data_IF_378874964145
#
_entry.id   IF_378874964145
#
_cell.length_a   1.000
_cell.length_b   1.000
_cell.length_c   1.000
_cell.angle_alpha   90.00
_cell.angle_beta   90.00
_cell.angle_gamma   90.00
#
_symmetry.space_group_name_H-M   'P 1'
#
loop_
_entity.id
_entity.type
_entity.pdbx_description
1 polymer ?
#
# COMPACT_ATOMS: atom_id res chain seq x y z
N UNK A 1 -15.43 8.19 -7.96
CA UNK A 1 -16.43 8.34 -8.75
C UNK A 1 -18.06 9.08 -7.57
N UNK A 2 -18.07 10.43 -8.03
CA UNK A 2 -19.08 10.98 -7.20
C UNK A 2 -20.02 11.44 -7.60
N UNK A 3 -20.69 11.06 -8.98
CA UNK A 3 -21.75 10.64 -9.50
C UNK A 3 -22.28 11.15 -11.04
N UNK A 4 -23.41 11.78 -11.22
CA UNK A 4 -23.27 11.91 -12.78
C UNK A 4 -22.80 13.18 -13.70
N UNK A 5 -22.63 14.14 -12.22
CA UNK A 5 -22.11 15.43 -12.73
C UNK A 5 -20.49 15.18 -12.29
N UNK A 6 -19.82 14.06 -11.79
CA UNK A 6 -18.24 13.75 -11.47
C UNK A 6 -17.71 14.55 -13.16
N UNK A 7 -16.60 15.20 -13.09
CA UNK A 7 -15.50 15.56 -14.27
C UNK A 7 -15.36 14.52 -14.93
N UNK A 8 -15.11 13.39 -14.16
CA UNK A 8 -14.38 12.06 -15.23
C UNK A 8 -15.64 11.52 -15.84
N UNK A 9 -16.71 11.15 -15.54
CA UNK A 9 -17.99 11.12 -17.01
C UNK A 9 -18.01 12.50 -17.91
N UNK A 10 -18.19 13.91 -17.13
CA UNK A 10 -18.50 14.87 -18.43
C UNK A 10 -18.00 14.87 -19.32
N UNK A 11 -16.33 15.01 -19.14
CA UNK A 11 -15.40 14.48 -19.60
C UNK A 11 -14.89 13.41 -20.67
N UNK A 12 -15.33 12.19 -21.07
CA UNK A 12 -14.73 11.14 -21.58
C UNK A 12 -13.67 11.38 -22.10
N UNK A 13 -12.46 10.34 -21.34
CA UNK A 13 -11.42 9.98 -21.77
C UNK A 13 -10.92 8.53 -22.43
N UNK A 14 -10.16 8.02 -23.00
CA UNK A 14 -9.77 6.73 -23.25
C UNK A 14 -9.04 5.96 -21.68
N UNK A 15 -8.88 6.95 -20.71
CA UNK A 15 -8.16 6.50 -19.09
C UNK A 15 -9.48 5.79 -18.65
N UNK A 16 -10.48 6.31 -18.69
CA UNK A 16 -11.24 5.63 -17.94
C UNK A 16 -12.78 5.10 -18.87
N UNK A 17 -12.97 4.33 -18.56
CA UNK A 17 -13.67 3.59 -19.67
C UNK A 17 -15.33 3.39 -18.93
N UNK A 18 -16.60 3.71 -19.20
CA UNK A 18 -17.65 3.74 -18.72
C UNK A 18 -18.94 3.10 -19.74
N UNK A 19 -19.85 2.31 -19.51
CA UNK A 19 -20.51 1.74 -20.16
C UNK A 19 -22.45 1.51 -19.85
N UNK A 20 -23.40 1.30 -20.25
CA UNK A 20 -24.35 0.85 -20.06
C UNK A 20 -24.54 -0.42 -21.26
N UNK A 21 -26.00 -1.19 -21.03
CA UNK A 21 -26.49 -2.32 -21.61
C UNK A 21 -27.40 -1.69 -23.25
N UNK A 22 -26.57 -2.19 -24.23
CA UNK A 22 -27.36 -1.81 -25.58
C UNK A 22 -28.47 -1.66 -26.00
N UNK A 23 -29.22 -0.52 -26.06
CA UNK A 23 -30.98 -0.80 -26.82
C UNK A 23 -31.99 -1.29 -25.33
N UNK A 24 -31.20 -0.81 -24.32
CA UNK A 24 -31.69 -0.74 -22.61
C UNK A 24 -32.82 0.67 -22.76
N UNK A 25 -33.60 1.13 -21.28
CA UNK A 25 -33.81 2.24 -21.39
C UNK A 25 -33.25 3.24 -20.79
N UNK A 26 -31.95 2.58 -20.17
CA UNK A 26 -31.12 3.82 -19.95
C UNK A 26 -29.99 4.15 -20.84
N UNK A 27 -29.70 3.07 -22.33
CA UNK A 27 -29.46 3.58 -23.07
C UNK A 27 -30.17 4.89 -24.25
N UNK A 28 -31.62 4.42 -24.27
CA UNK A 28 -32.92 5.00 -24.96
C UNK A 28 -32.66 6.80 -24.14
N UNK A 29 -32.39 6.79 -22.45
CA UNK A 29 -32.42 7.60 -22.01
C UNK A 29 -31.03 8.95 -21.72
N UNK A 30 -30.26 8.23 -22.48
CA UNK A 30 -28.70 8.94 -22.63
C UNK A 30 -28.68 9.06 -23.95
N UNK A 31 -29.30 8.16 -24.77
CA UNK A 31 -29.49 9.15 -26.34
C UNK A 31 -30.14 10.37 -26.53
N UNK A 32 -31.28 10.47 -25.75
CA UNK A 32 -32.66 11.66 -25.71
C UNK A 32 -32.13 12.98 -24.93
N UNK A 33 -31.03 12.89 -23.82
CA UNK A 33 -30.50 13.81 -23.22
C UNK A 33 -29.77 14.78 -23.71
N UNK A 34 -29.70 15.99 -24.48
CA UNK A 34 -28.90 16.71 -24.77
C UNK A 34 -27.14 17.14 -24.41
N UNK A 35 -28.04 16.99 -22.86
CA UNK A 35 -26.70 17.71 -22.30
C UNK A 35 -25.63 16.27 -22.23
N UNK A 36 -26.10 15.14 -22.25
CA UNK A 36 -25.50 14.20 -21.88
C UNK A 36 -25.09 13.40 -23.17
N UNK A 37 -25.05 13.54 -24.61
CA UNK A 37 -24.83 13.40 -25.92
C UNK A 37 -22.85 12.99 -25.81
N UNK A 38 -22.16 14.13 -24.70
CA UNK A 38 -20.72 13.68 -24.95
C UNK A 38 -20.41 12.37 -23.92
N UNK A 39 -20.93 12.42 -22.96
CA UNK A 39 -21.09 10.80 -22.97
C UNK A 39 -21.66 9.51 -23.15
N UNK A 40 -22.78 9.92 -23.92
CA UNK A 40 -23.58 9.08 -24.61
C UNK A 40 -22.49 8.41 -26.42
N UNK A 41 -21.69 9.07 -26.53
CA UNK A 41 -20.67 9.21 -27.69
C UNK A 41 -19.81 8.00 -27.24
N UNK A 42 -19.45 8.31 -26.11
CA UNK A 42 -18.42 7.61 -25.33
C UNK A 42 -18.59 6.13 -24.98
N UNK A 43 -19.90 5.90 -24.65
CA UNK A 43 -20.75 4.92 -24.38
C UNK A 43 -21.14 3.78 -25.35
N UNK A 44 -21.53 4.68 -26.20
CA UNK A 44 -21.56 3.91 -27.73
C UNK A 44 -21.06 3.13 -28.44
N UNK A 45 -19.45 3.27 -28.03
CA UNK A 45 -18.50 2.49 -28.41
C UNK A 45 -18.07 1.18 -27.42
N UNK A 46 -18.36 1.39 -26.63
CA UNK A 46 -18.07 0.36 -25.15
C UNK A 46 -19.31 -0.13 -24.80
N UNK A 47 -20.88 0.07 -25.11
CA UNK A 47 -21.85 -0.50 -24.61
C UNK A 47 -22.19 -2.52 -24.81
N UNK A 48 -22.35 -2.90 -24.03
CA UNK A 48 -22.36 -4.47 -23.69
C UNK A 48 -24.11 -4.78 -23.87
N UNK A 49 -23.75 -6.19 -24.39
CA UNK A 49 -25.47 -6.61 -25.27
C UNK A 49 -26.19 -7.18 -23.66
N UNK A 50 -25.43 -7.88 -22.61
CA UNK A 50 -25.80 -7.81 -21.82
C UNK A 50 -25.27 -7.50 -20.04
N UNK A 51 -26.19 -6.99 -18.90
CA UNK A 51 -25.66 -6.97 -17.10
C UNK A 51 -25.28 -7.44 -17.26
N UNK A 52 -25.09 -8.88 -17.26
CA UNK A 52 -24.00 -9.82 -16.66
C UNK A 52 -22.56 -9.71 -16.78
N UNK A 53 -22.89 -9.36 -18.73
CA UNK A 53 -21.26 -9.18 -19.14
C UNK A 53 -20.80 -7.78 -18.80
N UNK A 54 -21.09 -6.90 -18.57
CA UNK A 54 -20.91 -6.09 -17.93
C UNK A 54 -20.90 -5.79 -16.71
N UNK A 55 -21.12 -6.59 -15.27
CA UNK A 55 -20.82 -6.71 -13.93
C UNK A 55 -19.38 -7.21 -14.33
N UNK A 56 -19.21 -8.87 -14.86
CA UNK A 56 -18.58 -9.38 -14.97
C UNK A 56 -17.40 -8.71 -15.62
N UNK A 57 -17.31 -7.48 -16.26
CA UNK A 57 -16.02 -6.93 -16.77
C UNK A 57 -15.90 -5.77 -16.52
N UNK A 58 -16.88 -5.13 -15.42
CA UNK A 58 -15.75 -4.25 -14.00
C UNK A 58 -15.34 -5.04 -13.13
N UNK A 59 -16.02 -6.64 -12.69
CA UNK A 59 -15.00 -7.30 -11.37
C UNK A 59 -13.73 -7.44 -12.39
N UNK A 60 -13.66 -7.67 -13.45
CA UNK A 60 -12.19 -7.95 -14.52
C UNK A 60 -11.19 -6.54 -14.62
N UNK A 61 -11.79 -5.67 -13.90
CA UNK A 61 -11.06 -4.44 -14.10
C UNK A 61 -10.80 -3.84 -15.54
N UNK A 62 -11.96 -4.47 -16.58
CA UNK A 62 -12.34 -4.23 -18.38
C UNK A 62 -12.85 -2.74 -17.97
N UNK A 63 -13.98 -2.84 -17.10
CA UNK A 63 -15.03 -1.46 -17.16
C UNK A 63 -14.85 -0.82 -15.71
N UNK A 64 -14.52 0.15 -16.10
CA UNK A 64 -14.05 1.43 -14.99
C UNK A 64 -15.50 1.17 -14.32
N UNK A 65 -16.30 1.88 -14.90
CA UNK A 65 -17.95 2.06 -14.17
C UNK A 65 -18.83 1.81 -15.23
N UNK A 66 -20.03 1.22 -14.64
CA UNK A 66 -21.09 -0.33 -15.28
C UNK A 66 -22.79 1.33 -14.63
N UNK A 67 -23.08 1.60 -15.63
CA UNK A 67 -24.48 2.56 -15.66
C UNK A 67 -25.88 1.67 -15.86
N UNK A 68 -26.28 1.51 -14.95
CA UNK A 68 -27.59 0.70 -14.76
C UNK A 68 -28.61 0.75 -13.66
N UNK A 69 -29.32 0.09 -13.72
CA UNK A 69 -30.92 0.18 -12.70
C UNK A 69 -30.25 0.06 -11.48
N UNK A 70 -31.03 0.82 -10.34
CA UNK A 70 -30.58 0.58 -8.76
C UNK A 70 -30.37 -0.31 -8.33
N UNK A 71 -31.68 -1.18 -8.27
CA UNK A 71 -32.22 -2.64 -7.67
C UNK A 71 -31.24 -3.76 -8.28
N UNK A 72 -30.88 -3.43 -9.22
CA UNK A 72 -29.66 -4.95 -9.92
C UNK A 72 -28.44 -4.29 -9.47
N UNK A 73 -27.43 -3.82 -9.44
CA UNK A 73 -26.34 -3.14 -9.17
C UNK A 73 -26.73 -3.33 -7.45
N UNK A 74 -27.64 -2.50 -6.41
CA UNK A 74 -27.49 -2.99 -4.83
C UNK A 74 -27.54 -4.40 -4.72
N UNK A 75 -28.43 -5.47 -5.48
CA UNK A 75 -28.48 -6.56 -5.37
C UNK A 75 -27.00 -7.72 -5.64
N UNK A 76 -26.59 -6.69 -6.82
CA UNK A 76 -24.97 -7.28 -7.12
C UNK A 76 -23.98 -7.35 -6.00
N UNK A 77 -23.79 -5.87 -5.54
CA UNK A 77 -23.15 -5.26 -4.62
C UNK A 77 -23.48 -5.83 -3.34
N UNK A 78 -24.75 -6.15 -2.69
CA UNK A 78 -24.96 -6.89 -1.73
C UNK A 78 -24.49 -8.54 -1.70
N UNK A 79 -24.47 -9.22 -2.86
CA UNK A 79 -24.60 -11.11 -3.31
C UNK A 79 -23.10 -11.09 -2.73
N UNK A 80 -21.87 -10.06 -3.46
CA UNK A 80 -20.46 -10.15 -3.90
C UNK A 80 -20.09 -8.86 -3.06
N UNK A 81 -19.39 -8.70 -2.32
CA UNK A 81 -18.41 -7.49 -1.76
C UNK A 81 -17.70 -6.70 -2.07
N UNK A 82 -17.50 -7.50 -3.75
CA UNK A 82 -16.31 -6.74 -4.54
C UNK A 82 -17.00 -5.59 -5.07
N UNK A 83 -17.90 -5.22 -5.34
CA UNK A 83 -18.23 -4.38 -6.02
C UNK A 83 -19.22 -3.65 -4.87
N UNK A 84 -19.16 -1.72 -5.28
CA UNK A 84 -19.67 -1.07 -4.66
C UNK A 84 -20.54 -0.03 -5.95
N UNK A 85 -21.53 0.14 -5.26
CA UNK A 85 -22.51 1.40 -5.62
C UNK A 85 -22.20 2.72 -5.75
N UNK A 86 -22.17 4.22 -6.51
CA UNK A 86 -21.52 4.82 -5.74
C UNK A 86 -22.66 5.93 -6.62
N UNK A 87 -22.64 6.98 -5.69
CA UNK A 87 -23.43 8.42 -6.85
C UNK A 87 -24.84 8.57 -6.50
N UNK A 88 -25.38 9.64 -7.07
CA UNK A 88 -26.51 9.90 -6.29
C UNK A 88 -27.80 9.56 -7.74
N UNK A 89 -29.20 8.40 -7.36
CA UNK A 89 -29.92 8.16 -8.08
C UNK A 89 -30.48 9.63 -8.96
N UNK A 90 -29.99 10.13 -10.33
CA UNK A 90 -29.72 11.21 -11.30
C UNK A 90 -31.50 10.49 -12.21
N UNK A 91 -31.81 9.25 -12.49
CA UNK A 91 -32.61 9.11 -12.86
C UNK A 91 -33.95 7.89 -12.11
N UNK A 92 -35.09 8.64 -11.77
CA UNK A 92 -35.76 8.02 -10.86
C UNK A 92 -36.91 7.47 -12.05
N UNK A 93 -36.98 5.70 -12.29
CA UNK A 93 -37.97 5.63 -12.89
C UNK A 93 -38.61 3.99 -11.94
N UNK A 94 -39.72 3.53 -12.35
CA UNK A 94 -40.36 2.43 -11.43
C UNK A 94 -40.27 1.31 -12.48
N UNK A 95 -40.38 -0.24 -11.98
CA UNK A 95 -40.80 -0.96 -12.87
C UNK A 95 -42.36 -0.70 -12.52
N UNK A 96 -42.59 -1.37 -13.63
CA UNK A 96 -44.65 -1.40 -13.67
C UNK A 96 -44.73 -3.40 -14.39
N UNK A 97 -46.12 -3.68 -14.57
CA UNK A 97 -46.72 -4.67 -15.33
C UNK A 97 -47.35 -4.61 -16.29
N UNK A 98 -46.67 -4.32 -17.37
CA UNK A 98 -47.14 -4.27 -18.93
C UNK A 98 -48.42 -4.99 -19.36
N UNK A 99 -49.76 -4.10 -19.84
CA UNK A 99 -50.43 -5.07 -20.48
C UNK A 99 -51.25 -4.45 -21.29
N UNK A 100 -52.03 -4.62 -22.39
CA UNK A 100 -52.73 -4.24 -23.45
C UNK A 100 -53.73 -3.38 -23.06
N UNK A 101 -54.04 -2.16 -23.68
CA UNK A 101 -54.35 -0.72 -23.16
C UNK A 101 -56.00 -0.94 -22.79
N UNK A 102 -56.87 -2.20 -23.65
CA UNK A 102 -58.07 -2.26 -22.81
C UNK A 102 -58.08 -3.90 -22.04
N UNK A 103 -57.40 -4.03 -21.32
CA UNK A 103 -57.41 -5.20 -20.48
C UNK A 103 -58.10 -4.94 -19.55
N UNK A 104 -59.20 -5.90 -19.20
CA UNK A 104 -60.24 -5.47 -18.23
C UNK A 104 -59.43 -6.04 -17.09
N UNK A 105 -58.18 -6.68 -16.89
CA UNK A 105 -57.11 -7.02 -15.99
C UNK A 105 -56.97 -6.10 -15.01
N UNK A 106 -56.03 -4.85 -16.10
CA UNK A 106 -55.73 -3.68 -15.41
C UNK A 106 -56.12 -3.27 -14.34
N UNK A 107 -57.44 -2.57 -14.13
CA UNK A 107 -57.84 -2.16 -12.59
C UNK A 107 -57.59 -3.24 -11.54
N UNK A 108 -58.13 -4.39 -11.86
CA UNK A 108 -58.18 -5.19 -10.76
C UNK A 108 -56.31 -5.72 -10.23
N UNK A 109 -55.54 -5.66 -11.16
CA UNK A 109 -53.89 -5.73 -10.50
C UNK A 109 -53.51 -4.34 -10.47
N UNK A 110 -53.89 -3.39 -10.85
CA UNK A 110 -53.47 -2.23 -10.33
C UNK A 110 -54.01 -1.77 -8.34
N UNK A 111 -55.24 -2.33 -8.56
CA UNK A 111 -55.78 -2.17 -6.69
C UNK A 111 -55.21 -3.00 -5.84
N UNK A 112 -54.82 -4.58 -6.70
CA UNK A 112 -53.66 -5.64 -5.89
C UNK A 112 -52.59 -5.31 -5.60
N UNK A 113 -51.89 -4.40 -6.72
CA UNK A 113 -50.49 -3.51 -6.11
C UNK A 113 -50.89 -2.84 -5.25
N UNK A 114 -51.44 -2.02 -5.49
CA UNK A 114 -51.71 -1.10 -4.47
C UNK A 114 -51.71 -1.48 -2.51
N UNK A 115 -52.68 -2.22 -2.65
CA UNK A 115 -53.27 -3.69 -1.49
C UNK A 115 -51.90 -3.96 -0.97
N UNK A 116 -51.32 -4.04 -1.76
CA UNK A 116 -49.89 -5.28 -1.42
C UNK A 116 -48.80 -3.86 -1.39
N UNK A 117 -48.96 -2.61 -1.27
CA UNK A 117 -48.18 -1.69 -0.94
C UNK A 117 -48.51 -1.37 0.44
N UNK A 118 -49.58 -1.09 0.71
CA UNK A 118 -50.31 -0.73 1.77
C UNK A 118 -50.12 -1.60 2.80
N UNK A 119 -50.33 -3.20 2.51
CA UNK A 119 -49.90 -4.21 3.67
C UNK A 119 -48.67 -4.03 3.86
N UNK A 120 -47.54 -3.75 3.63
CA UNK A 120 -46.11 -4.08 3.81
C UNK A 120 -45.47 -5.42 3.14
N UNK A 121 -46.84 -6.37 2.34
CA UNK A 121 -45.84 -7.00 1.93
C UNK A 121 -44.59 -7.06 0.45
N UNK A 122 -44.97 -5.81 0.42
CA UNK A 122 -43.82 -5.61 -0.96
C UNK A 122 -42.18 -4.70 0.07
N UNK A 123 -42.60 -5.00 1.30
CA UNK A 123 -41.19 -4.34 2.08
C UNK A 123 -40.86 -5.73 2.37
N UNK A 124 -41.66 -6.70 2.96
CA UNK A 124 -40.95 -8.00 2.99
C UNK A 124 -40.59 -8.81 1.76
N UNK A 125 -40.89 -8.33 0.66
CA UNK A 125 -40.40 -9.14 -0.82
C UNK A 125 -38.79 -8.85 -0.41
N UNK A 126 -38.93 -7.49 -0.41
CA UNK A 126 -37.56 -6.34 -0.71
C UNK A 126 -36.68 -6.52 0.35
N UNK A 127 -36.94 -7.53 1.80
CA UNK A 127 -36.10 -7.92 2.83
C UNK A 127 -35.60 -9.36 2.58
N UNK A 128 -36.23 -9.83 2.14
CA UNK A 128 -36.08 -11.08 1.72
C UNK A 128 -35.49 -11.72 0.44
N UNK A 129 -35.40 -10.81 -0.73
CA UNK A 129 -35.16 -11.29 -2.02
C UNK A 129 -33.74 -10.01 -2.41
N UNK A 130 -33.51 -9.09 -1.70
CA UNK A 130 -32.80 -7.98 -2.27
C UNK A 130 -31.64 -7.35 -1.09
N UNK A 131 -32.00 -7.40 0.12
CA UNK A 131 -31.23 -7.00 1.02
C UNK A 131 -30.77 -8.25 1.42
N UNK A 132 -30.74 -9.47 1.28
CA UNK A 132 -30.46 -10.79 2.14
C UNK A 132 -29.05 -10.80 3.00
N UNK A 133 -27.95 -9.96 2.57
CA UNK A 133 -26.75 -9.59 2.80
C UNK A 133 -26.45 -8.36 2.95
N UNK A 134 -26.02 -7.81 4.16
CA UNK A 134 -25.68 -6.78 4.48
C UNK A 134 -23.83 -7.22 4.66
N UNK A 135 -23.17 -6.26 3.00
CA UNK A 135 -21.91 -6.29 3.12
C UNK A 135 -21.65 -4.77 3.95
N UNK A 136 -20.77 -5.43 5.19
CA UNK A 136 -20.71 -4.36 6.31
C UNK A 136 -19.81 -2.85 5.90
N UNK A 137 -20.27 -1.92 5.53
CA UNK A 137 -19.53 -1.53 4.72
C UNK A 137 -18.57 -0.83 4.98
N UNK A 138 -17.47 -1.43 4.70
CA UNK A 138 -15.55 -1.67 4.43
C UNK A 138 -15.99 -0.11 4.40
N UNK A 139 -15.78 0.97 5.35
CA UNK A 139 -15.01 2.00 5.32
C UNK A 139 -13.93 2.05 5.16
N UNK A 140 -13.39 2.47 4.19
CA UNK A 140 -11.81 2.21 3.57
C UNK A 140 -10.76 2.22 4.55
N UNK A 141 -10.52 1.10 5.69
CA UNK A 141 -9.70 1.40 6.94
C UNK A 141 -8.36 1.51 5.67
N UNK A 142 -8.12 3.12 6.40
CA UNK A 142 -7.02 3.48 5.66
C UNK A 142 -5.95 2.84 5.79
N UNK A 143 -5.51 2.54 3.99
CA UNK A 143 -4.79 1.86 3.90
C UNK A 143 -3.75 0.83 4.28
N UNK A 144 -4.02 -0.28 5.39
CA UNK A 144 -3.60 -0.95 6.76
C UNK A 144 -2.48 -1.18 6.56
N UNK A 145 -1.51 -0.39 7.54
CA UNK A 145 0.06 -0.44 6.97
C UNK A 145 0.18 -1.42 6.77
N UNK A 146 0.54 -1.81 5.58
CA UNK A 146 1.24 -3.21 5.35
C UNK A 146 2.92 -2.95 5.04
N UNK A 147 3.19 -4.12 4.94
CA UNK A 147 4.56 -4.71 5.11
C UNK A 147 5.48 -3.84 3.95
N UNK A 148 5.09 -3.13 3.18
CA UNK A 148 5.64 -2.46 2.51
C UNK A 148 6.15 -1.01 2.60
N UNK A 149 4.94 -0.43 3.64
CA UNK A 149 5.17 0.67 4.16
C UNK A 149 6.15 0.58 5.70
N UNK A 150 6.07 -0.58 6.05
CA UNK A 150 7.58 -0.75 6.78
C UNK A 150 9.05 -0.99 6.47
N UNK A 151 8.87 -1.41 5.01
CA UNK A 151 10.29 -1.67 4.86
C UNK A 151 11.33 -0.60 4.70
N UNK A 152 10.96 0.85 5.14
CA UNK A 152 12.01 1.70 5.42
C UNK A 152 13.12 1.48 6.65
N UNK A 153 12.02 0.52 7.73
CA UNK A 153 12.38 0.25 9.32
C UNK A 153 13.32 -1.04 9.35
N UNK A 154 13.22 -2.18 8.43
CA UNK A 154 13.71 -3.20 8.28
C UNK A 154 15.45 -2.50 6.98
N UNK A 155 15.39 -1.89 6.05
CA UNK A 155 16.23 -1.60 5.58
C UNK A 155 16.64 -0.39 5.95
N UNK A 156 16.69 -0.14 7.41
CA UNK A 156 17.47 0.84 8.13
C UNK A 156 17.89 0.01 9.00
N UNK A 157 17.68 -1.02 9.59
CA UNK A 157 18.31 -2.11 10.88
C UNK A 157 19.27 -2.71 9.90
N UNK A 158 18.75 -3.31 8.72
CA UNK A 158 19.99 -3.70 7.70
C UNK A 158 21.25 -2.94 7.52
N UNK A 159 21.45 -2.03 7.47
CA UNK A 159 22.42 -1.09 7.21
C UNK A 159 22.75 -0.64 8.12
N UNK A 160 22.31 -0.43 9.22
CA UNK A 160 22.85 -0.20 10.76
C UNK A 160 23.92 -1.83 10.72
N UNK A 161 23.70 -2.85 10.86
CA UNK A 161 24.27 -4.18 10.57
C UNK A 161 25.44 -4.23 9.70
N UNK A 162 25.17 -3.60 8.80
CA UNK A 162 26.37 -3.90 7.74
C UNK A 162 27.49 -2.49 8.06
N UNK A 163 26.91 -1.22 8.35
CA UNK A 163 27.80 -0.45 8.94
C UNK A 163 28.49 -0.83 10.37
N UNK A 164 28.06 -1.44 10.93
CA UNK A 164 28.18 -2.11 12.06
C UNK A 164 29.79 -2.99 11.85
N UNK A 165 29.15 -3.70 11.48
CA UNK A 165 30.63 -4.87 10.67
C UNK A 165 31.48 -4.06 10.38
N UNK A 166 31.39 -3.46 9.66
CA UNK A 166 32.71 -2.32 8.78
C UNK A 166 33.28 -1.35 9.99
N UNK A 167 32.51 -0.94 10.63
CA UNK A 167 33.19 0.29 11.70
C UNK A 167 34.03 -1.03 12.96
N UNK A 168 33.62 -2.45 13.17
CA UNK A 168 34.88 -3.26 13.59
C UNK A 168 36.09 -3.99 12.67
N UNK A 169 35.62 -4.45 12.09
CA UNK A 169 36.81 -4.27 11.06
C UNK A 169 37.86 -2.75 11.29
N UNK A 170 37.39 -2.11 10.69
CA UNK A 170 38.39 -0.24 10.91
C UNK A 170 39.31 -0.52 12.57
N UNK A 171 38.56 -0.66 13.57
CA UNK A 171 39.04 -0.57 14.41
C UNK A 171 39.84 -1.67 14.65
N UNK A 172 39.56 -2.73 14.77
CA UNK A 172 40.58 -4.34 14.22
C UNK A 172 41.86 -3.93 13.53
N UNK A 173 41.42 -3.18 12.66
CA UNK A 173 42.47 -2.58 11.58
C UNK A 173 43.56 -2.02 12.08
N UNK A 174 42.70 -0.64 12.53
CA UNK A 174 43.66 0.48 13.51
C UNK A 174 44.33 0.22 14.54
N UNK A 175 43.87 -0.62 15.38
CA UNK A 175 44.48 -1.29 16.79
C UNK A 175 45.67 -2.27 15.98
N UNK A 176 45.54 -3.05 15.63
CA UNK A 176 46.21 -3.77 15.30
C UNK A 176 47.73 -3.58 14.69
N UNK A 177 47.41 -1.99 13.54
CA UNK A 177 48.44 -1.15 13.09
C UNK A 177 48.93 -0.64 14.23
N UNK A 178 48.42 0.51 15.20
CA UNK A 178 49.00 1.09 16.10
C UNK A 178 49.80 -0.35 17.06
N UNK A 179 48.80 -1.23 18.14
CA UNK A 179 50.12 -2.17 17.94
C UNK A 179 51.35 -2.57 17.56
N UNK A 180 51.09 -3.27 15.85
CA UNK A 180 52.33 -2.96 15.20
C UNK A 180 53.78 -2.11 15.57
N UNK A 181 52.92 -0.36 15.55
CA UNK A 181 53.99 0.49 15.61
C UNK A 181 54.30 0.19 16.72
N UNK A 182 53.71 0.70 17.78
CA UNK A 182 54.09 0.28 18.86
C UNK A 182 55.19 -1.12 19.77
N UNK A 183 55.03 -1.90 18.90
CA UNK A 183 56.15 -2.56 19.25
C UNK A 183 57.30 -2.49 18.56
N UNK A 184 57.17 -2.34 17.34
CA UNK A 184 58.65 -1.33 16.32
C UNK A 184 59.40 -0.02 17.45
N UNK A 185 58.64 0.57 17.81
CA UNK A 185 59.44 1.61 18.61
C UNK A 185 59.68 0.95 20.03
N UNK A 186 59.06 -0.06 21.00
CA UNK A 186 59.66 -0.64 21.79
C UNK A 186 60.78 -1.19 21.70
N UNK A 187 61.25 -2.38 20.85
CA UNK A 187 62.17 -3.00 20.06
C UNK A 187 63.21 -1.61 19.15
N UNK A 188 62.64 -0.38 18.86
CA UNK A 188 64.07 0.30 18.84
C UNK A 188 64.57 1.25 20.66
N UNK A 189 63.53 1.38 20.93
CA UNK A 189 63.82 2.00 22.32
C UNK A 189 64.94 0.83 23.42
N UNK A 190 64.47 -0.17 22.92
CA UNK A 190 65.36 -1.07 23.60
C UNK A 190 66.69 -1.49 23.02
N UNK A 191 66.59 -1.21 21.80
CA UNK A 191 68.15 -1.26 21.02
C UNK A 191 68.79 -0.27 21.17
N UNK A 192 68.43 1.19 21.73
CA UNK A 192 69.05 1.76 21.69
C UNK A 192 69.29 1.81 23.13
N UNK A 193 68.76 1.52 24.00
CA UNK A 193 69.34 1.53 25.66
C UNK A 193 70.33 0.46 25.68
N UNK A 194 69.99 -0.68 24.93
CA UNK A 194 71.59 -1.42 25.06
C UNK A 194 72.95 -0.64 24.80
N UNK A 195 72.38 -0.08 23.46
CA UNK A 195 73.31 0.74 22.64
C UNK A 195 74.07 1.69 23.85
N UNK A 196 73.24 2.46 24.37
CA UNK A 196 73.81 3.22 24.97
C UNK A 196 74.75 3.08 26.45
N UNK A 197 74.08 1.44 26.74
CA UNK A 197 74.99 0.83 28.00
C UNK A 197 76.08 0.73 27.56
N UNK A 198 76.85 -0.14 26.01
CA UNK A 198 77.85 -0.10 25.89
C UNK A 198 78.62 0.98 24.86
N UNK A 199 78.13 2.27 25.46
CA UNK A 199 78.56 3.85 25.19
C UNK A 199 79.42 4.42 26.24
N UNK A 200 78.96 3.59 27.55
CA UNK A 200 79.51 4.65 28.63
C UNK A 200 81.01 4.73 28.98
N UNK A 201 81.94 5.33 28.62
CA UNK A 201 83.41 5.31 28.57
C UNK A 201 83.34 5.42 30.21
N UNK A 202 84.08 4.65 30.77
CA UNK A 202 85.01 4.25 32.40
C UNK A 202 85.36 6.06 32.80
N UNK A 203 85.03 6.77 33.98
CA UNK A 203 85.52 8.07 34.28
C UNK A 203 86.99 7.71 34.54
N UNK A 204 87.85 8.64 33.22
CA UNK A 204 89.13 8.65 33.90
C UNK A 204 88.67 10.75 34.78
N UNK A 205 89.38 10.78 35.26
CA UNK A 205 90.73 10.00 36.07
C UNK A 205 91.11 11.16 37.65
N UNK A 206 92.05 10.63 38.13
CA UNK A 206 92.65 11.48 39.67
C UNK A 206 92.32 12.76 40.00
N UNK A 207 92.32 12.25 41.64
CA UNK A 207 93.02 12.66 42.99
C UNK A 207 93.29 11.87 44.12
N UNK A 208 94.16 11.43 43.61
CA UNK A 208 94.86 10.46 44.96
C UNK A 208 94.84 10.32 46.79
N UNK A 209 94.17 9.90 47.40
CA UNK A 209 94.93 9.70 49.06
C UNK A 209 94.55 7.77 48.95
N UNK A 210 96.08 7.19 49.44
CA UNK A 210 95.90 5.67 49.72
C UNK A 210 95.52 6.26 51.14
N UNK A 211 94.49 4.95 51.45
CA UNK A 211 94.76 3.89 52.74
C UNK A 211 93.69 3.67 52.69
N UNK A 212 93.67 1.82 52.31
CA UNK A 212 93.40 0.86 53.19
C UNK A 212 92.70 -0.02 54.37
N UNK A 213 91.84 -0.77 54.30
CA UNK A 213 91.32 -1.91 54.42
C UNK A 213 89.97 -2.54 54.03
N UNK A 214 90.20 -3.24 53.07
CA UNK A 214 89.57 -4.96 52.72
C UNK A 214 90.05 -5.38 53.47
N UNK A 215 88.98 -6.56 54.15
CA UNK A 215 88.35 -7.38 53.50
C UNK A 215 86.50 -7.98 53.77
N UNK A 216 85.70 -8.66 53.24
CA UNK A 216 86.43 -9.53 52.48
C UNK A 216 84.66 -10.15 51.36
N UNK A 217 84.89 -10.65 50.29
CA UNK A 217 84.45 -11.53 49.12
C UNK A 217 82.88 -11.76 49.03
N UNK A 218 82.85 -11.64 47.91
CA UNK A 218 81.55 -11.98 46.46
C UNK A 218 80.61 -13.30 46.91
N UNK A 219 79.98 -12.94 46.13
CA UNK A 219 79.42 -14.16 45.63
C UNK A 219 78.97 -14.12 44.13
N UNK A 220 79.05 -15.15 42.87
CA UNK A 220 78.59 -14.72 41.81
C UNK A 220 77.05 -15.59 41.66
N UNK A 221 75.79 -14.87 40.88
CA UNK A 221 74.63 -16.02 40.18
C UNK A 221 74.50 -14.40 38.94
#
# INVERSE_FOLDING_TARGET
ITGINDPRLRNPSDKFIYATVKQSSVDIYFRRQVELSTMYRHMEKHNYESAAEAIQAVRDNKLHAFIWDSAVLEFEASQKCDLVTTGELFFRSGFGIGMRKDSPWKQNVSLAILSSHENGFMEDLDKTWVRYQECDSRSNAPATLTFENMAGVFMLVAGGIVAGIFLIFIEIAYKRHKDARRKQMQLAFAAVNVWRKNLQPYPTDITGQLNLSDPSVSTVV
#
